data_IF_177374110593
#
_entry.id   IF_177374110593
#
_cell.length_a   1.000
_cell.length_b   1.000
_cell.length_c   1.000
_cell.angle_alpha   90.00
_cell.angle_beta   90.00
_cell.angle_gamma   90.00
#
_symmetry.space_group_name_H-M   'P 1'
#
loop_
_entity.id
_entity.type
_entity.pdbx_description
1 polymer ?
#
# COMPACT_ATOMS: atom_id res chain seq x y z
N UNK A 1 13.40 0.96 -12.01
CA UNK A 1 12.62 0.64 -10.77
C UNK A 1 12.47 2.17 -9.72
N UNK A 2 13.38 1.96 -8.72
CA UNK A 2 13.23 2.98 -8.39
C UNK A 2 13.82 4.60 -8.45
N UNK A 3 14.76 4.35 -9.47
CA UNK A 3 15.40 6.01 -10.03
C UNK A 3 14.20 6.43 -11.31
N UNK A 4 13.08 5.61 -11.61
CA UNK A 4 12.53 5.82 -12.68
C UNK A 4 10.87 6.34 -12.29
N UNK A 5 10.77 5.16 -11.44
CA UNK A 5 9.12 5.60 -10.76
C UNK A 5 9.00 6.52 -10.15
N UNK A 6 7.56 7.36 -10.52
CA UNK A 6 7.85 8.56 -9.52
C UNK A 6 6.97 8.21 -8.17
N UNK A 7 6.34 7.13 -7.93
CA UNK A 7 5.40 6.66 -7.05
C UNK A 7 7.05 5.82 -5.92
N UNK A 8 7.55 5.33 -6.02
CA UNK A 8 8.90 5.11 -5.14
C UNK A 8 8.95 6.09 -4.17
N UNK A 9 9.19 5.34 -2.79
CA UNK A 9 9.40 6.00 -1.31
C UNK A 9 10.51 5.71 -1.07
N UNK A 10 10.78 4.13 -0.80
CA UNK A 10 11.87 4.07 0.05
C UNK A 10 11.99 2.25 -0.38
N UNK A 11 13.33 1.92 -0.34
CA UNK A 11 13.70 0.97 -0.23
C UNK A 11 13.99 -0.36 1.05
N UNK A 12 13.48 -1.18 1.46
CA UNK A 12 13.44 -2.06 2.34
C UNK A 12 14.37 -3.16 2.16
N UNK A 13 14.91 -3.92 3.18
CA UNK A 13 15.65 -4.92 3.40
C UNK A 13 15.18 -6.10 2.43
N UNK A 14 13.52 -6.45 2.51
CA UNK A 14 12.78 -7.64 1.56
C UNK A 14 12.06 -6.77 0.83
N UNK A 15 11.68 -5.60 0.28
CA UNK A 15 10.97 -4.80 -0.89
C UNK A 15 11.20 -3.46 -0.84
N UNK A 16 10.30 -3.24 -1.89
CA UNK A 16 9.75 -1.89 -1.80
C UNK A 16 8.36 -0.89 -1.61
N UNK A 17 8.70 0.03 -0.79
CA UNK A 17 7.72 0.51 -0.48
C UNK A 17 7.41 2.09 -1.41
N UNK A 18 6.25 1.75 -2.26
CA UNK A 18 5.41 2.14 -3.46
C UNK A 18 4.00 3.00 -3.34
N UNK A 19 3.90 4.42 -3.12
CA UNK A 19 2.27 4.72 -3.14
C UNK A 19 1.95 4.42 -4.35
N UNK A 20 0.81 3.90 -4.48
CA UNK A 20 -0.12 3.55 -5.45
C UNK A 20 -0.70 4.79 -6.21
N UNK A 21 -0.83 4.42 -7.10
CA UNK A 21 -1.08 5.57 -8.54
C UNK A 21 -2.74 5.85 -8.38
N UNK A 22 -3.82 4.96 -7.73
CA UNK A 22 -5.09 5.75 -7.42
C UNK A 22 -5.22 5.86 -6.05
N UNK A 23 -5.66 7.04 -5.47
CA UNK A 23 -5.53 7.56 -4.41
C UNK A 23 -6.87 7.65 -3.94
N UNK A 24 -8.18 6.84 -4.52
CA UNK A 24 -9.50 6.85 -3.95
C UNK A 24 -9.09 6.95 -2.39
N UNK A 25 -8.54 5.50 -1.88
CA UNK A 25 -8.41 5.72 -0.18
C UNK A 25 -7.23 5.92 0.09
N UNK A 26 -7.05 7.33 0.31
CA UNK A 26 -5.76 8.42 0.72
C UNK A 26 -4.75 7.74 1.38
N UNK A 27 -3.46 7.76 0.98
CA UNK A 27 -2.46 6.95 1.64
C UNK A 27 -2.18 5.70 0.92
N UNK A 28 -3.06 5.18 0.26
CA UNK A 28 -3.17 3.82 -0.66
C UNK A 28 -1.40 3.27 -1.15
N UNK A 29 -0.83 2.64 -0.35
CA UNK A 29 0.35 2.28 -0.29
C UNK A 29 0.85 0.61 -0.86
N UNK A 30 1.70 0.31 -1.91
CA UNK A 30 2.12 -1.21 -1.73
C UNK A 30 3.89 -1.40 -1.49
N UNK A 31 3.70 -2.73 -1.34
CA UNK A 31 5.03 -2.97 -0.22
C UNK A 31 5.26 -4.17 -1.29
N UNK A 32 6.34 -4.13 -2.16
CA UNK A 32 6.41 -5.19 -3.10
C UNK A 32 8.19 -5.70 -3.02
N UNK A 33 7.55 -7.35 -2.70
CA UNK A 33 8.85 -8.21 -2.61
C UNK A 33 10.03 -8.12 -3.30
N UNK A 34 11.25 -7.79 -3.35
CA UNK A 34 12.48 -7.72 -4.36
C UNK A 34 12.70 -9.29 -4.87
N UNK A 35 12.02 -10.29 -3.98
CA UNK A 35 12.78 -11.46 -4.79
C UNK A 35 11.37 -11.73 -5.84
N UNK A 36 11.34 -12.50 -6.72
CA UNK A 36 10.55 -13.21 -8.05
C UNK A 36 9.48 -14.14 -7.26
N UNK A 37 8.81 -14.11 -6.35
CA UNK A 37 7.77 -15.47 -5.91
C UNK A 37 6.68 -14.74 -6.07
N UNK A 38 5.86 -16.11 -6.29
CA UNK A 38 4.35 -15.56 -6.31
C UNK A 38 3.41 -16.17 -4.84
N UNK A 39 4.13 -16.79 -3.75
CA UNK A 39 3.50 -16.88 -2.38
C UNK A 39 4.50 -16.59 -1.92
N UNK A 40 3.61 -16.37 -0.60
CA UNK A 40 4.16 -16.08 0.48
C UNK A 40 5.24 -17.13 1.25
N UNK A 41 4.49 -18.30 1.24
CA UNK A 41 5.58 -19.89 1.69
C UNK A 41 6.71 -20.55 0.56
N UNK A 42 6.76 -19.57 -0.32
CA UNK A 42 8.33 -19.61 -1.31
C UNK A 42 8.90 -19.35 -0.61
N UNK A 43 9.11 -18.70 -0.21
CA UNK A 43 9.66 -17.61 0.84
C UNK A 43 10.83 -18.43 1.83
N UNK A 44 11.91 -17.98 2.43
CA UNK A 44 12.90 -18.90 3.06
C UNK A 44 12.35 -18.33 4.21
N UNK A 45 12.66 -19.03 5.59
CA UNK A 45 11.88 -18.85 6.73
C UNK A 45 12.23 -17.24 7.07
N UNK A 46 13.56 -17.36 6.88
CA UNK A 46 14.04 -15.41 8.09
C UNK A 46 13.53 -14.55 6.91
N UNK A 47 13.63 -14.51 5.83
CA UNK A 47 13.63 -13.57 4.70
C UNK A 47 11.86 -13.40 4.68
N UNK A 48 10.99 -14.96 5.11
CA UNK A 48 9.07 -14.65 4.89
C UNK A 48 8.97 -13.52 6.66
N UNK A 49 9.80 -14.27 7.45
CA UNK A 49 10.06 -13.14 9.23
C UNK A 49 10.09 -12.23 7.96
N UNK A 50 11.16 -11.67 8.13
CA UNK A 50 11.45 -10.50 7.77
C UNK A 50 10.56 -9.71 6.86
N UNK A 51 9.64 -10.02 5.78
CA UNK A 51 9.13 -9.24 5.06
C UNK A 51 7.83 -9.46 5.65
N UNK A 52 7.07 -9.41 6.77
CA UNK A 52 6.28 -9.59 7.28
C UNK A 52 6.55 -8.59 8.41
N UNK A 53 7.23 -8.84 8.76
CA UNK A 53 7.93 -7.56 10.07
C UNK A 53 7.63 -6.07 9.05
N UNK A 54 8.74 -5.98 8.29
CA UNK A 54 8.69 -4.72 7.22
C UNK A 54 7.38 -4.58 6.67
N UNK A 55 6.52 -5.26 6.31
CA UNK A 55 5.00 -5.00 6.02
C UNK A 55 4.15 -4.09 7.21
N UNK A 56 4.33 -5.01 8.20
CA UNK A 56 3.93 -4.64 9.48
C UNK A 56 4.26 -2.64 9.97
N UNK A 57 5.72 -2.70 9.57
CA UNK A 57 6.10 -1.58 9.51
C UNK A 57 5.87 -0.41 8.69
N UNK A 58 5.61 -1.14 7.20
CA UNK A 58 5.17 0.19 6.30
C UNK A 58 3.51 0.23 7.15
N UNK A 59 2.91 -0.11 7.42
CA UNK A 59 1.31 -0.22 7.83
C UNK A 59 1.19 0.48 8.35
N UNK A 60 2.03 0.65 9.55
CA UNK A 60 2.01 1.70 10.87
C UNK A 60 2.35 3.14 10.09
N UNK A 61 3.43 2.76 9.44
CA UNK A 61 3.67 4.14 9.03
C UNK A 61 2.74 4.80 8.05
N UNK A 62 2.11 4.22 7.23
CA UNK A 62 0.92 4.66 6.52
C UNK A 62 -0.16 5.07 7.28
N UNK A 63 -0.56 4.52 8.26
CA UNK A 63 -1.43 4.88 9.18
C UNK A 63 -1.17 6.22 9.71
N UNK A 64 -0.08 6.04 10.19
CA UNK A 64 0.09 7.43 11.10
C UNK A 64 0.43 9.01 10.36
N UNK A 65 1.01 7.93 8.68
CA UNK A 65 0.77 9.39 7.61
C UNK A 65 -0.40 10.14 7.64
N UNK A 66 -0.91 8.98 6.55
CA UNK A 66 -2.60 9.24 6.48
C UNK A 66 -3.80 9.19 7.45
N UNK A 67 -3.43 9.28 8.55
CA UNK A 67 -4.56 9.19 9.54
C UNK A 67 -5.52 8.03 9.69
N UNK A 68 -5.33 7.06 9.15
CA UNK A 68 -5.90 5.94 9.15
C UNK A 68 -6.85 5.72 10.68
N UNK A 69 -8.24 4.91 10.30
CA UNK A 69 -9.31 4.42 11.31
C UNK A 69 -8.96 2.72 11.80
N UNK A 70 -8.56 2.68 10.52
CA UNK A 70 -8.35 0.80 10.13
C UNK A 70 -7.32 0.52 9.26
N UNK A 71 -6.34 -0.09 9.13
CA UNK A 71 -5.83 -0.30 7.92
C UNK A 71 -6.15 -1.84 7.02
N UNK A 72 -6.48 -2.15 5.93
CA UNK A 72 -6.73 -3.08 5.62
C UNK A 72 -5.40 -3.50 4.45
N UNK A 73 -5.26 -4.92 5.21
CA UNK A 73 -4.08 -5.37 4.47
C UNK A 73 -4.26 -6.62 3.45
N UNK A 74 -4.26 -6.02 2.46
CA UNK A 74 -4.34 -7.48 1.00
C UNK A 74 -3.25 -7.93 0.54
N UNK A 75 -3.37 -9.16 0.03
CA UNK A 75 -2.02 -10.06 -0.55
C UNK A 75 -3.00 -10.63 -1.52
N UNK A 76 -3.36 -10.44 -2.77
CA UNK A 76 -3.65 -11.24 -3.68
C UNK A 76 -3.08 -11.79 -4.74
N UNK A 77 -2.87 -11.23 -5.57
CA UNK A 77 -1.84 -11.66 -6.62
C UNK A 77 -2.75 -12.35 -8.10
N UNK A 78 -4.16 -12.20 -8.41
CA UNK A 78 -4.61 -12.59 -9.00
C UNK A 78 -4.45 -12.29 -10.45
N UNK A 79 -4.31 -10.85 -10.72
CA UNK A 79 -3.86 -10.15 -11.71
C UNK A 79 -2.52 -10.13 -11.97
N UNK A 80 -1.54 -9.51 -11.24
CA UNK A 80 0.08 -9.51 -10.99
C UNK A 80 -0.06 -10.31 -9.62
N UNK A 81 0.57 -11.18 -10.88
CA UNK A 81 1.40 -12.54 -9.73
C UNK A 81 2.28 -12.46 -8.75
N UNK A 82 3.11 -11.13 -8.98
CA UNK A 82 4.49 -11.13 -8.04
C UNK A 82 4.02 -10.43 -6.78
N UNK A 83 4.52 -11.12 -5.91
CA UNK A 83 4.07 -11.23 -4.77
C UNK A 83 4.51 -9.61 -4.12
N UNK A 84 3.07 -9.06 -3.58
CA UNK A 84 3.18 -7.66 -3.18
C UNK A 84 2.06 -7.75 -2.22
N UNK A 85 2.08 -6.84 -1.08
CA UNK A 85 1.03 -6.36 0.11
C UNK A 85 0.40 -4.95 -0.88
N UNK A 86 -0.97 -5.07 -0.59
CA UNK A 86 -2.24 -3.63 -0.64
C UNK A 86 -2.34 -3.57 0.78
N UNK A 87 -1.92 -2.30 0.50
CA UNK A 87 -1.89 -1.68 2.22
C UNK A 87 -2.87 -0.58 1.68
N UNK A 88 -4.47 -0.39 2.68
CA UNK A 88 -5.45 1.12 2.33
C UNK A 88 -5.83 1.30 3.73
N UNK A 89 -5.46 2.51 4.12
CA UNK A 89 -5.76 3.12 5.14
C UNK A 89 -7.44 3.17 4.81
N UNK A 90 -7.96 2.77 5.83
CA UNK A 90 -9.73 3.02 5.56
C UNK A 90 -9.88 3.89 6.98
N UNK A 91 -11.34 4.75 5.90
CA UNK A 91 -12.26 6.24 7.13
C UNK A 91 -13.54 5.97 6.82
N UNK A 92 -13.97 5.89 7.90
CA UNK A 92 -15.73 6.44 7.65
C UNK A 92 -15.96 7.07 6.17
N UNK A 93 -16.91 6.42 6.01
CA UNK A 93 -17.25 7.06 4.82
C UNK A 93 -16.61 6.95 3.14
N UNK A 94 -15.79 6.36 3.22
CA UNK A 94 -14.52 6.11 2.27
C UNK A 94 -15.10 5.07 1.16
N UNK A 95 -16.17 4.00 1.25
CA UNK A 95 -16.81 3.55 0.37
C UNK A 95 -18.61 3.30 1.00
N UNK A 96 -19.25 4.68 1.06
CA UNK A 96 -20.58 4.50 1.20
C UNK A 96 -21.73 3.70 -0.19
N UNK A 97 -22.44 3.06 0.91
CA UNK A 97 -23.40 1.99 0.11
C UNK A 97 -22.89 0.67 -0.91
N UNK A 98 -21.80 0.61 -0.44
CA UNK A 98 -21.07 -0.27 -1.06
C UNK A 98 -20.12 -1.59 0.39
N UNK A 99 -20.34 -3.03 0.04
CA UNK A 99 -19.55 -3.57 0.58
C UNK A 99 -20.03 -3.33 2.34
N UNK A 100 -21.33 -3.64 2.28
CA UNK A 100 -21.77 -3.97 3.89
C UNK A 100 -21.39 -2.23 4.89
N UNK A 101 -22.04 -1.25 3.84
CA UNK A 101 -22.37 0.01 4.17
C UNK A 101 -20.33 0.60 4.69
N UNK A 102 -19.59 0.05 3.86
CA UNK A 102 -18.66 0.80 3.88
C UNK A 102 -17.21 -0.37 4.83
N UNK A 103 -18.00 -1.30 4.77
CA UNK A 103 -17.47 -2.40 6.29
C UNK A 103 -16.81 -3.64 5.48
N UNK A 104 -16.88 -3.71 4.00
CA UNK A 104 -16.53 -4.73 2.99
C UNK A 104 -15.54 -4.64 2.57
N UNK A 105 -14.19 -5.39 2.02
CA UNK A 105 -13.26 -5.49 1.46
C UNK A 105 -13.00 -3.80 0.37
N UNK A 106 -12.05 -3.63 0.21
CA UNK A 106 -12.24 -2.53 -0.53
C UNK A 106 -12.63 -2.81 -2.05
N UNK A 107 -12.42 -4.25 -2.56
CA UNK A 107 -12.80 -4.63 -3.94
C UNK A 107 -13.72 -4.97 -4.00
N UNK A 108 -14.54 -4.63 -3.12
CA UNK A 108 -16.23 -4.48 -3.40
C UNK A 108 -16.88 -3.49 -3.83
N UNK A 109 -15.26 -2.34 -3.59
CA UNK A 109 -15.81 -0.95 -4.47
C UNK A 109 -15.79 -1.16 -5.81
N UNK A 110 -16.70 -0.60 -7.00
CA UNK A 110 -15.86 -0.48 -8.10
C UNK A 110 -14.99 -0.39 -8.96
N UNK A 111 -14.30 -1.27 -9.64
CA UNK A 111 -12.72 -0.54 -10.08
C UNK A 111 -12.67 0.89 -10.73
N UNK A 112 -13.91 0.63 -11.87
CA UNK A 112 -13.94 2.09 -12.74
C UNK A 112 -13.88 3.40 -11.65
N UNK A 113 -14.52 3.48 -10.99
CA UNK A 113 -14.76 4.54 -9.97
C UNK A 113 -13.09 4.60 -8.90
N UNK A 114 -12.86 3.72 -8.44
CA UNK A 114 -11.81 3.72 -7.61
C UNK A 114 -10.53 4.09 -8.33
N UNK A 115 -10.15 3.40 -9.79
CA UNK A 115 -9.26 3.85 -10.76
C UNK A 115 -9.46 4.90 -11.85
N UNK A 116 -10.26 5.98 -11.15
CA UNK A 116 -10.92 6.90 -12.36
C UNK A 116 -9.41 7.85 -12.01
N UNK A 117 -8.87 8.41 -13.61
CA UNK A 117 -8.13 9.35 -13.79
C UNK A 117 -8.18 10.88 -12.43
N UNK A 118 -9.42 10.95 -11.92
CA UNK A 118 -9.47 12.04 -10.17
C UNK A 118 -9.01 11.69 -9.70
N UNK A 119 -8.46 9.92 -9.34
CA UNK A 119 -7.85 9.81 -8.26
C UNK A 119 -6.19 9.26 -8.08
N UNK A 120 -5.89 10.06 -9.28
CA UNK A 120 -4.28 9.85 -9.39
C UNK A 120 -4.12 11.48 -8.56
N UNK A 121 -2.90 11.05 -7.68
CA UNK A 121 -2.31 12.27 -7.27
C UNK A 121 -1.84 13.07 -8.33
N UNK A 122 -1.68 14.58 -7.86
CA UNK A 122 -0.84 15.50 -9.14
C UNK A 122 0.35 15.46 -8.36
N UNK A 123 1.26 15.80 -8.93
CA UNK A 123 2.87 15.28 -8.95
C UNK A 123 3.66 16.89 -7.83
N UNK A 124 2.87 17.50 -7.00
CA UNK A 124 2.84 18.13 -6.10
C UNK A 124 2.24 17.15 -4.76
N UNK A 125 0.91 16.60 -4.96
CA UNK A 125 0.43 15.71 -4.07
C UNK A 125 1.60 14.52 -3.46
N UNK A 126 1.65 14.13 -4.90
CA UNK A 126 2.82 12.54 -4.69
C UNK A 126 3.88 12.92 -3.72
N UNK A 127 4.66 14.52 -3.74
CA UNK A 127 5.76 14.57 -3.43
C UNK A 127 5.48 15.02 -2.13
N UNK A 128 4.85 15.18 -1.79
CA UNK A 128 4.04 16.05 -0.43
C UNK A 128 3.88 14.01 0.80
N UNK A 129 2.84 13.95 -0.21
CA UNK A 129 2.92 12.75 0.06
C UNK A 129 3.80 11.26 0.80
N UNK A 130 4.85 11.01 -0.06
CA UNK A 130 6.14 10.46 -0.40
C UNK A 130 7.06 10.84 0.89
N UNK A 131 7.30 12.53 1.31
CA UNK A 131 7.91 12.87 2.15
C UNK A 131 7.08 12.64 3.35
N UNK A 132 6.21 12.55 3.77
CA UNK A 132 5.02 12.08 4.89
C UNK A 132 5.46 10.48 5.07
N UNK A 133 5.23 9.70 4.07
CA UNK A 133 5.08 8.66 4.92
C UNK A 133 7.01 8.17 4.65
N UNK A 134 7.46 8.90 4.18
CA UNK A 134 9.09 8.62 4.82
C UNK A 134 9.62 8.94 6.34
N UNK A 135 9.03 10.32 6.24
CA UNK A 135 9.05 10.40 7.98
C UNK A 135 9.11 9.10 8.58
N UNK A 136 7.69 9.03 8.66
CA UNK A 136 7.06 8.29 9.80
C UNK A 136 7.83 6.70 9.52
N UNK A 137 8.40 6.37 7.92
CA UNK A 137 8.76 5.14 8.44
C UNK A 137 10.28 5.07 8.87
N UNK A 138 11.12 6.45 8.96
CA UNK A 138 12.65 6.47 9.80
C UNK A 138 12.16 6.50 10.61
N UNK A 139 11.26 7.08 11.48
CA UNK A 139 10.96 6.39 12.76
C UNK A 139 10.86 5.51 13.59
N UNK A 140 10.50 4.50 12.73
CA UNK A 140 9.98 2.87 12.66
C UNK A 140 11.08 1.98 12.44
N UNK A 141 12.10 2.51 11.25
CA UNK A 141 13.21 1.60 11.04
C UNK A 141 14.15 1.77 12.00
#
# INVERSE_FOLDING_TARGET
NNGTNPYFVKELQTGYVVIGDNQHFKGYTLFLCKEHKTELFQLTHSKKIKFLEEMSIVAEAVSNAFGAEKMNYELLGNGDTHLHWHLFPRKSGDIENYGNNGKGPVWWYPMEKMYNDNNRPSKTELEDMKEKLLIELEKLL
#
